data_IF_375786495895
#
_entry.id   IF_375786495895
#
_cell.length_a   1.000
_cell.length_b   1.000
_cell.length_c   1.000
_cell.angle_alpha   90.00
_cell.angle_beta   90.00
_cell.angle_gamma   90.00
#
_symmetry.space_group_name_H-M   'P 1'
#
loop_
_entity.id
_entity.type
_entity.pdbx_description
1 polymer ?
#
# COMPACT_ATOMS: atom_id res chain seq x y z
N UNK A 1 20.22 -22.27 -13.02
CA UNK A 1 19.04 -22.21 -12.56
C UNK A 1 18.30 -21.38 -11.73
N UNK A 2 17.09 -20.67 -12.30
CA UNK A 2 16.49 -19.83 -11.50
C UNK A 2 15.53 -20.43 -10.42
N UNK A 3 15.63 -19.79 -9.02
CA UNK A 3 14.88 -20.60 -8.23
C UNK A 3 13.03 -20.33 -8.53
N UNK A 4 12.13 -21.01 -8.81
CA UNK A 4 10.77 -21.01 -9.19
C UNK A 4 9.95 -19.85 -8.13
N UNK A 5 10.46 -20.44 -7.21
CA UNK A 5 9.80 -19.78 -5.80
C UNK A 5 9.69 -18.25 -5.47
N UNK A 6 10.79 -18.04 -6.08
CA UNK A 6 11.42 -16.40 -6.29
C UNK A 6 10.19 -15.84 -7.18
N UNK A 7 10.24 -16.45 -8.38
CA UNK A 7 9.30 -16.31 -9.32
C UNK A 7 8.12 -15.61 -8.83
N UNK A 8 7.72 -17.03 -7.98
CA UNK A 8 6.25 -16.63 -7.63
C UNK A 8 5.87 -15.29 -6.42
N UNK A 9 7.10 -15.09 -5.43
CA UNK A 9 7.38 -13.97 -5.01
C UNK A 9 6.95 -12.59 -5.54
N UNK A 10 7.27 -12.61 -7.09
CA UNK A 10 7.09 -11.79 -7.73
C UNK A 10 5.25 -10.92 -7.73
N UNK A 11 4.68 -12.09 -8.09
CA UNK A 11 3.31 -11.35 -8.01
C UNK A 11 2.58 -11.64 -6.69
N UNK A 12 3.69 -12.06 -5.65
CA UNK A 12 2.98 -12.00 -3.98
C UNK A 12 2.61 -10.35 -3.59
N UNK A 13 1.15 -10.75 -3.24
CA UNK A 13 0.48 -9.27 -2.75
C UNK A 13 0.04 -9.35 -1.23
N UNK A 14 0.81 -8.78 -0.04
CA UNK A 14 0.51 -8.33 1.22
C UNK A 14 -1.01 -7.95 1.37
N UNK A 15 -2.26 -8.55 1.95
CA UNK A 15 -3.16 -7.69 2.59
C UNK A 15 -2.85 -7.01 3.91
N UNK A 16 -3.28 -6.13 3.99
CA UNK A 16 -3.35 -5.11 5.16
C UNK A 16 -4.53 -4.23 5.62
N UNK A 17 -5.30 -4.67 6.41
CA UNK A 17 -6.44 -3.99 6.96
C UNK A 17 -6.00 -3.11 7.50
N UNK A 18 -6.59 -1.66 7.00
CA UNK A 18 -6.40 0.03 6.94
C UNK A 18 -7.58 0.32 7.62
N UNK A 19 -7.11 0.81 8.84
CA UNK A 19 -8.20 2.01 9.65
C UNK A 19 -8.14 3.28 10.05
N UNK A 20 -8.38 4.01 9.52
CA UNK A 20 -8.11 5.43 10.29
C UNK A 20 -8.96 6.43 10.07
N UNK A 21 -9.55 7.47 10.95
CA UNK A 21 -9.93 8.65 10.33
C UNK A 21 -9.39 9.94 10.32
N UNK A 22 -10.02 10.64 9.17
CA UNK A 22 -9.32 12.25 8.89
C UNK A 22 -10.57 12.99 8.85
N UNK A 23 -10.31 13.90 9.89
CA UNK A 23 -11.59 15.25 9.55
C UNK A 23 -12.83 14.79 9.68
N UNK A 24 -12.44 13.80 10.50
CA UNK A 24 -14.28 12.78 10.85
C UNK A 24 -14.70 12.30 9.98
N UNK A 25 -13.67 11.80 8.76
CA UNK A 25 -14.58 10.68 7.95
C UNK A 25 -13.26 9.39 8.59
N UNK A 26 -14.02 8.10 8.39
CA UNK A 26 -13.74 7.05 8.30
C UNK A 26 -13.06 6.40 7.22
N UNK A 27 -11.62 5.85 6.97
CA UNK A 27 -10.85 5.70 6.16
C UNK A 27 -10.87 3.90 6.34
N UNK A 28 -11.79 2.97 5.77
CA UNK A 28 -11.66 1.44 5.98
C UNK A 28 -11.76 0.51 4.97
N UNK A 29 -10.28 -0.09 4.70
CA UNK A 29 -10.11 -0.98 3.83
C UNK A 29 -9.18 -2.16 3.89
N UNK A 30 -9.12 -2.96 2.89
CA UNK A 30 -7.96 -4.05 2.94
C UNK A 30 -7.12 -3.79 1.70
N UNK A 31 -6.09 -3.04 2.05
CA UNK A 31 -4.71 -2.58 1.50
C UNK A 31 -4.57 -3.96 0.62
N UNK A 32 -3.98 -4.02 -0.92
CA UNK A 32 -3.46 -4.79 -1.62
C UNK A 32 -2.34 -4.50 -1.67
N UNK A 33 -0.86 -4.55 -0.76
CA UNK A 33 0.10 -3.67 -1.24
C UNK A 33 1.34 -4.89 -1.82
N UNK A 34 2.12 -4.62 -2.99
CA UNK A 34 2.96 -5.61 -3.66
C UNK A 34 4.39 -5.85 -2.97
N UNK A 35 4.21 -7.18 -2.68
CA UNK A 35 5.76 -7.44 -1.94
C UNK A 35 7.23 -7.29 -2.83
N UNK A 36 7.65 -6.26 -2.55
CA UNK A 36 9.23 -6.27 -3.25
C UNK A 36 10.10 -6.22 -2.08
N UNK A 37 11.58 -6.79 -3.12
CA UNK A 37 12.94 -7.24 -2.21
C UNK A 37 13.17 -6.03 -1.72
N UNK A 38 14.25 -6.46 -0.49
CA UNK A 38 14.48 -5.72 0.81
C UNK A 38 15.29 -4.33 0.37
N UNK A 39 16.44 -4.89 -1.04
CA UNK A 39 16.76 -3.80 -2.13
C UNK A 39 16.13 -2.85 -2.47
N UNK A 40 14.99 -3.04 -2.98
CA UNK A 40 13.73 -2.43 -3.52
C UNK A 40 13.31 -1.28 -2.82
N UNK A 41 13.25 -2.02 -1.08
CA UNK A 41 12.43 -1.52 -0.25
C UNK A 41 13.19 -0.08 0.54
N UNK A 42 14.95 -0.63 0.78
CA UNK A 42 15.54 0.54 0.76
C UNK A 42 15.53 1.66 0.25
N UNK A 43 15.92 1.74 -1.36
CA UNK A 43 15.76 2.74 -2.22
C UNK A 43 14.74 3.53 -1.99
N UNK A 44 13.28 2.83 -1.80
CA UNK A 44 11.73 3.57 -1.73
C UNK A 44 11.80 4.30 -0.70
N UNK A 45 12.61 4.03 0.71
CA UNK A 45 12.34 5.04 2.28
C UNK A 45 13.38 5.54 2.68
N UNK A 46 15.30 5.15 1.42
CA UNK A 46 16.26 6.07 1.57
C UNK A 46 16.33 7.60 1.40
N UNK A 47 15.28 7.88 0.98
CA UNK A 47 14.88 9.40 1.55
C UNK A 47 15.15 10.46 0.46
N UNK A 48 14.44 10.46 -0.55
CA UNK A 48 13.92 11.51 -1.52
C UNK A 48 12.21 11.21 -2.31
N UNK A 49 11.66 10.40 -2.20
CA UNK A 49 10.34 9.77 -2.65
C UNK A 49 9.14 10.57 -1.36
N UNK A 50 8.76 11.43 -2.28
CA UNK A 50 7.23 11.88 -1.37
C UNK A 50 6.24 10.28 -0.76
N UNK A 51 5.31 10.64 -0.09
CA UNK A 51 4.74 9.42 0.51
C UNK A 51 3.59 9.12 -0.73
N UNK A 52 3.38 10.21 -1.26
CA UNK A 52 2.44 9.70 -2.63
C UNK A 52 3.27 8.62 -3.60
N UNK A 53 4.28 8.98 -3.96
CA UNK A 53 5.25 8.09 -5.29
C UNK A 53 5.08 6.75 -4.45
N UNK A 54 5.43 6.43 -3.51
CA UNK A 54 5.64 5.61 -1.95
C UNK A 54 4.26 4.80 -2.56
N UNK A 55 2.95 5.18 -2.18
CA UNK A 55 1.77 4.82 -2.12
C UNK A 55 1.73 4.05 -3.71
N UNK A 56 1.95 5.14 -4.69
CA UNK A 56 1.42 4.65 -5.98
C UNK A 56 2.55 3.49 -6.51
N UNK A 57 3.70 3.37 -5.98
CA UNK A 57 4.25 2.35 -6.06
C UNK A 57 3.78 0.96 -5.64
N UNK A 58 3.38 0.99 -4.26
CA UNK A 58 3.14 0.20 -3.57
C UNK A 58 1.66 -0.65 -3.19
N UNK A 59 1.02 -0.04 -3.62
CA UNK A 59 -0.57 -0.47 -3.45
C UNK A 59 -0.85 -0.05 -4.75
N UNK A 60 -1.38 -1.63 -5.18
CA UNK A 60 -1.72 -2.15 -6.18
C UNK A 60 -2.88 -2.42 -6.28
N UNK A 61 -3.76 -2.72 -5.17
CA UNK A 61 -5.43 -2.39 -5.03
C UNK A 61 -6.05 -2.46 -3.99
N UNK A 62 -7.25 -2.23 -3.45
CA UNK A 62 -7.91 -2.61 -2.24
C UNK A 62 -9.03 -3.30 -2.24
N UNK A 63 -9.52 -4.26 -0.90
CA UNK A 63 -11.14 -4.40 -1.07
C UNK A 63 -11.87 -3.90 -0.09
N UNK A 64 -13.21 -4.02 -0.16
CA UNK A 64 -13.72 -3.69 1.31
C UNK A 64 -13.64 -2.55 1.58
N UNK A 65 -13.57 -1.20 0.80
CA UNK A 65 -13.42 0.07 0.73
C UNK A 65 -14.86 0.52 0.12
N UNK A 66 -15.57 1.31 0.89
CA UNK A 66 -17.31 1.60 1.01
C UNK A 66 -17.18 2.80 1.57
N UNK A 67 -17.51 4.12 0.04
CA UNK A 67 -17.82 5.14 0.88
C UNK A 67 -19.41 5.48 0.56
N UNK A 68 -20.21 6.44 0.96
CA UNK A 68 -21.59 6.24 1.07
C UNK A 68 -22.40 5.28 0.65
N UNK A 69 -22.40 4.14 1.16
CA UNK A 69 -22.77 2.71 1.42
C UNK A 69 -22.12 2.33 -0.46
N UNK A 70 -21.50 2.32 -1.45
CA UNK A 70 -21.14 2.36 -2.58
C UNK A 70 -19.82 1.40 -2.44
N UNK A 71 -19.38 0.27 -2.99
CA UNK A 71 -18.48 -0.51 -2.85
C UNK A 71 -17.33 0.41 -4.06
N UNK A 72 -16.19 1.09 -3.39
CA UNK A 72 -14.95 2.06 -3.90
C UNK A 72 -14.42 0.90 -4.97
N UNK A 73 -14.24 0.86 -5.77
CA UNK A 73 -13.18 -0.45 -6.51
C UNK A 73 -12.21 0.35 -6.40
N UNK A 74 -11.14 -0.27 -7.05
CA UNK A 74 -9.84 0.15 -7.08
C UNK A 74 -9.45 0.72 -8.57
N UNK A 75 -8.64 2.35 -8.76
CA UNK A 75 -9.21 2.81 -9.60
C UNK A 75 -7.79 3.65 -9.43
N UNK A 76 -6.87 4.20 -10.70
CA UNK A 76 -5.60 4.96 -11.06
C UNK A 76 -6.12 6.15 -9.96
N UNK A 77 -7.19 7.04 -10.68
CA UNK A 77 -8.02 8.33 -10.94
C UNK A 77 -8.69 8.48 -8.79
N UNK A 78 -9.20 7.28 -8.48
CA UNK A 78 -9.35 7.22 -6.99
C UNK A 78 -8.68 7.64 -6.34
N UNK A 79 -7.57 6.78 -6.66
CA UNK A 79 -5.91 6.77 -5.53
C UNK A 79 -5.66 8.42 -5.64
N UNK A 80 -5.42 8.66 -6.86
CA UNK A 80 -4.81 10.03 -7.12
C UNK A 80 -6.09 11.36 -6.33
N UNK A 81 -6.84 10.79 -6.53
CA UNK A 81 -8.35 12.11 -5.33
C UNK A 81 -7.60 11.70 -4.24
N UNK A 82 -7.41 10.21 -3.45
CA UNK A 82 -6.87 9.82 -2.16
C UNK A 82 -5.23 10.77 -1.84
N UNK A 83 -4.86 10.75 -2.87
CA UNK A 83 -3.37 11.21 -2.42
C UNK A 83 -3.06 12.97 -2.35
N UNK A 84 -4.39 13.41 -3.29
CA UNK A 84 -4.21 14.58 -3.21
C UNK A 84 -4.53 15.32 -1.63
N UNK A 85 -4.57 14.37 -0.64
CA UNK A 85 -4.75 14.62 0.52
C UNK A 85 -3.18 14.52 1.44
N UNK A 86 -2.13 15.38 1.63
CA UNK A 86 -1.02 14.84 1.81
C UNK A 86 -0.80 13.66 3.53
N UNK A 87 -1.47 14.31 4.23
CA UNK A 87 -2.15 13.26 5.43
C UNK A 87 -2.03 11.92 5.24
N UNK A 88 -3.65 11.77 4.11
CA UNK A 88 -3.92 10.13 3.84
C UNK A 88 -2.22 9.73 3.25
N UNK A 89 -1.97 10.33 2.05
CA UNK A 89 -1.09 10.21 1.35
C UNK A 89 -0.08 9.50 2.54
N UNK A 90 0.37 10.08 3.56
CA UNK A 90 1.45 9.74 4.90
C UNK A 90 1.37 8.47 5.42
N UNK A 91 -0.38 8.56 5.48
CA UNK A 91 -1.00 7.44 6.36
C UNK A 91 -0.70 6.42 5.57
N UNK A 92 -0.84 6.06 4.33
CA UNK A 92 -0.99 4.97 3.66
C UNK A 92 0.24 5.01 3.01
N UNK A 93 1.56 5.41 2.82
CA UNK A 93 2.83 5.22 2.96
C UNK A 93 3.27 4.53 3.92
N UNK A 94 2.87 4.92 5.41
CA UNK A 94 3.92 4.07 6.43
C UNK A 94 3.12 3.18 6.69
N UNK A 95 1.52 2.67 6.17
CA UNK A 95 0.94 0.61 6.15
C UNK A 95 1.61 0.37 4.80
N UNK A 96 2.03 1.34 3.90
CA UNK A 96 2.66 0.23 2.95
C UNK A 96 3.74 -0.12 3.36
N UNK A 97 4.84 0.68 3.93
CA UNK A 97 5.98 0.48 4.01
C UNK A 97 6.02 -0.35 5.78
N UNK A 98 5.21 -0.67 6.71
CA UNK A 98 5.23 -1.34 7.61
C UNK A 98 4.66 -2.91 6.99
N UNK A 99 3.80 -2.88 6.07
CA UNK A 99 3.74 -4.03 5.85
C UNK A 99 4.80 -5.39 5.01
N UNK A 100 5.26 -4.31 4.39
CA UNK A 100 6.92 -5.29 4.08
C UNK A 100 7.60 -5.77 5.10
N UNK A 101 7.61 -4.62 6.35
CA UNK A 101 8.57 -5.40 7.12
C UNK A 101 8.26 -6.38 8.21
N UNK A 102 6.59 -6.59 8.21
CA UNK A 102 5.96 -7.66 9.20
C UNK A 102 5.86 -8.55 8.37
N UNK A 103 6.39 -8.69 7.07
CA UNK A 103 6.34 -9.88 6.42
C UNK A 103 7.78 -10.22 6.51
N UNK A 104 8.95 -9.50 6.66
CA UNK A 104 10.18 -10.29 6.73
C UNK A 104 10.24 -10.42 8.09
N UNK A 105 9.63 -10.01 9.11
CA UNK A 105 9.92 -10.32 10.44
C UNK A 105 9.29 -11.30 11.20
N UNK A 106 8.38 -11.77 10.08
CA UNK A 106 7.29 -13.10 10.39
C UNK A 106 8.19 -14.59 9.81
N UNK A 107 9.36 -14.10 9.27
CA UNK A 107 10.09 -15.62 8.61
C UNK A 107 11.28 -15.39 9.25
#
# INVERSE_FOLDING_TARGET
MKLKKLEQLKNATILAPINFEFGGVEFKFDAKIKLIPEAEMTKLVDGSKKDDAIVRELLIGWDNFVDDGTQVVFKRDVLDELLSYGAIAGRLSVECVNAQYRVQEKN
#
